data_IF_110487629446
#
_entry.id   IF_110487629446
#
_cell.length_a   1.000
_cell.length_b   1.000
_cell.length_c   1.000
_cell.angle_alpha   90.00
_cell.angle_beta   90.00
_cell.angle_gamma   90.00
#
_symmetry.space_group_name_H-M   'P 1'
#
loop_
_entity.id
_entity.type
_entity.pdbx_description
1 polymer ?
#
# COMPACT_ATOMS: atom_id res chain seq x y z
N UNK A 1 3.99 -2.63 -48.64
CA UNK A 1 2.74 -1.44 -48.52
C UNK A 1 2.87 -0.92 -47.20
N UNK A 2 3.21 0.20 -46.90
CA UNK A 2 3.39 0.30 -45.79
C UNK A 2 2.44 1.55 -45.42
N UNK A 3 1.81 1.06 -43.72
CA UNK A 3 1.51 2.29 -43.02
C UNK A 3 1.71 3.30 -42.60
N UNK A 4 0.56 4.12 -43.86
CA UNK A 4 1.07 5.42 -43.33
C UNK A 4 0.54 6.39 -41.96
N UNK A 5 1.94 7.16 -41.43
CA UNK A 5 1.71 7.55 -40.42
C UNK A 5 0.75 8.58 -40.08
N UNK A 6 -0.17 9.35 -41.18
CA UNK A 6 -1.21 9.97 -41.43
C UNK A 6 -2.61 9.34 -41.12
N UNK A 7 -2.77 7.95 -41.03
CA UNK A 7 -3.53 7.14 -40.72
C UNK A 7 -4.03 7.50 -39.05
N UNK A 8 -2.68 7.46 -38.44
CA UNK A 8 -2.55 7.22 -36.73
C UNK A 8 -2.90 8.49 -36.12
N UNK A 9 -2.56 9.66 -36.65
CA UNK A 9 -3.08 10.95 -35.94
C UNK A 9 -4.21 11.36 -36.34
N UNK A 10 -4.94 10.92 -37.36
CA UNK A 10 -6.64 11.29 -37.39
C UNK A 10 -7.11 10.39 -36.21
N UNK A 11 -6.87 9.27 -36.12
CA UNK A 11 -7.75 8.32 -34.83
C UNK A 11 -7.20 8.85 -33.97
N UNK A 12 -6.44 9.42 -33.52
CA UNK A 12 -5.74 10.50 -32.04
C UNK A 12 -6.52 11.69 -31.76
N UNK A 13 -6.83 12.25 -33.02
CA UNK A 13 -7.15 13.86 -32.93
C UNK A 13 -8.80 13.40 -32.71
N UNK A 14 -9.33 12.45 -33.18
CA UNK A 14 -11.05 12.02 -33.07
C UNK A 14 -11.60 11.96 -31.77
N UNK A 15 -10.18 11.10 -31.15
CA UNK A 15 -10.42 10.70 -29.45
C UNK A 15 -10.66 11.75 -28.83
N UNK A 16 -9.56 13.02 -28.65
CA UNK A 16 -9.76 14.49 -28.14
C UNK A 16 -10.91 15.09 -27.92
N UNK A 17 -11.40 14.81 -29.22
CA UNK A 17 -12.69 15.92 -29.47
C UNK A 17 -13.95 14.92 -28.91
N UNK A 18 -13.94 13.67 -28.83
CA UNK A 18 -15.11 13.04 -28.03
C UNK A 18 -15.21 13.01 -26.63
N UNK A 19 -13.88 13.16 -26.20
CA UNK A 19 -13.93 13.24 -24.43
C UNK A 19 -13.78 14.72 -24.06
N UNK A 20 -14.06 15.70 -25.09
CA UNK A 20 -14.36 17.27 -24.99
C UNK A 20 -15.65 17.56 -24.74
N UNK A 21 -16.31 16.66 -25.41
CA UNK A 21 -17.82 17.03 -25.22
C UNK A 21 -18.68 16.56 -24.08
N UNK A 22 -18.12 15.44 -23.75
CA UNK A 22 -19.11 14.75 -22.46
C UNK A 22 -18.38 15.34 -20.89
N UNK A 23 -17.63 16.53 -21.32
CA UNK A 23 -17.47 17.34 -19.83
C UNK A 23 -17.92 18.32 -19.42
N UNK A 24 -19.13 19.01 -20.48
CA UNK A 24 -19.21 20.50 -20.42
C UNK A 24 -21.10 20.67 -20.06
N UNK A 25 -21.76 19.33 -19.77
CA UNK A 25 -22.93 19.23 -19.34
C UNK A 25 -23.59 19.07 -18.16
N UNK A 26 -22.96 19.11 -17.22
CA UNK A 26 -23.30 19.57 -15.62
C UNK A 26 -22.85 20.07 -14.45
N UNK A 27 -23.06 21.17 -14.43
CA UNK A 27 -23.39 22.17 -13.14
C UNK A 27 -23.83 23.58 -13.67
N UNK A 28 -25.07 24.02 -13.73
CA UNK A 28 -25.63 25.70 -13.70
C UNK A 28 -26.41 25.41 -12.88
N UNK A 29 -25.89 25.55 -10.92
CA UNK A 29 -27.47 26.19 -10.19
C UNK A 29 -26.84 26.95 -9.29
N UNK A 30 -25.84 28.51 -9.23
CA UNK A 30 -25.92 29.77 -8.45
C UNK A 30 -25.27 29.25 -7.14
N UNK A 31 -24.36 29.96 -6.83
CA UNK A 31 -24.25 30.61 -5.50
C UNK A 31 -23.27 31.66 -5.83
N UNK A 32 -22.99 32.44 -5.63
CA UNK A 32 -22.07 33.90 -5.85
C UNK A 32 -20.91 34.33 -4.47
N UNK A 33 -19.85 33.89 -4.58
CA UNK A 33 -18.48 34.16 -3.85
C UNK A 33 -17.74 34.32 -4.90
N UNK A 34 -17.45 35.92 -4.85
CA UNK A 34 -15.96 36.50 -5.11
C UNK A 34 -14.99 36.12 -4.86
N UNK A 35 -13.72 35.34 -4.56
CA UNK A 35 -12.67 34.78 -4.52
C UNK A 35 -11.29 34.54 -5.64
N UNK A 36 -10.91 36.26 -5.45
CA UNK A 36 -9.16 36.02 -5.16
C UNK A 36 -8.64 34.95 -5.30
N UNK A 37 -8.39 34.98 -6.84
CA UNK A 37 -7.15 33.51 -7.46
C UNK A 37 -5.95 34.39 -7.08
N UNK A 38 -5.69 33.05 -5.57
CA UNK A 38 -4.41 33.29 -4.95
C UNK A 38 -4.07 32.42 -5.15
N UNK A 39 -2.40 32.72 -6.21
CA UNK A 39 -1.40 31.65 -6.26
C UNK A 39 -0.77 31.22 -4.59
N UNK A 40 -1.20 29.85 -4.62
CA UNK A 40 -0.81 29.08 -3.66
C UNK A 40 0.00 27.96 -4.14
N UNK A 41 1.33 28.05 -3.95
CA UNK A 41 1.89 26.84 -4.68
C UNK A 41 1.78 25.51 -3.31
N UNK A 42 1.18 24.74 -3.73
CA UNK A 42 0.83 23.59 -3.62
C UNK A 42 2.08 23.57 -1.53
N UNK A 43 1.68 23.81 -0.72
CA UNK A 43 2.62 23.98 0.55
C UNK A 43 3.30 22.58 0.91
N UNK A 44 4.14 21.88 0.68
CA UNK A 44 4.90 20.77 0.76
C UNK A 44 3.96 19.94 2.47
N UNK A 45 2.65 19.14 1.98
CA UNK A 45 2.22 18.31 2.69
C UNK A 45 3.09 17.17 3.92
N UNK A 46 2.61 16.36 4.55
CA UNK A 46 3.14 15.25 5.20
C UNK A 46 2.73 14.16 4.31
N UNK A 47 1.25 13.94 3.88
CA UNK A 47 0.91 13.35 2.91
C UNK A 47 1.90 13.18 1.33
N UNK A 48 2.22 14.57 0.60
CA UNK A 48 3.09 14.38 -0.22
C UNK A 48 4.72 13.81 -0.19
N UNK A 49 5.14 13.79 0.89
CA UNK A 49 5.99 13.45 2.10
C UNK A 49 5.86 11.75 1.86
N UNK A 50 5.33 11.39 2.55
CA UNK A 50 4.76 9.73 2.71
C UNK A 50 4.84 9.33 1.72
N UNK A 51 4.39 9.76 0.47
CA UNK A 51 3.78 9.40 -1.49
C UNK A 51 5.33 9.63 -1.99
N UNK A 52 6.24 10.03 -1.63
CA UNK A 52 7.53 10.52 -2.14
C UNK A 52 8.39 9.40 -1.34
N UNK A 53 8.27 8.62 -0.48
CA UNK A 53 9.23 7.38 0.22
C UNK A 53 8.17 6.70 -0.40
N UNK A 54 6.94 6.44 -0.33
CA UNK A 54 5.80 5.37 -1.23
C UNK A 54 6.52 5.15 -2.80
N UNK A 55 6.81 6.01 -3.31
CA UNK A 55 7.20 6.00 -4.74
C UNK A 55 8.56 5.21 -4.72
N UNK A 56 9.57 6.34 -4.12
CA UNK A 56 11.17 5.51 -4.19
C UNK A 56 10.84 3.87 -3.92
N UNK A 57 9.87 2.98 -2.76
CA UNK A 57 9.98 2.09 -1.99
C UNK A 57 9.47 1.10 -3.30
N UNK A 58 8.37 1.79 -4.56
CA UNK A 58 7.71 0.87 -5.24
C UNK A 58 8.75 0.89 -6.35
N UNK A 59 9.43 2.00 -6.22
CA UNK A 59 10.58 1.76 -7.76
C UNK A 59 11.96 1.34 -7.63
N UNK A 60 11.69 0.51 -6.23
CA UNK A 60 13.42 0.24 -5.93
C UNK A 60 13.36 -1.05 -5.19
N UNK A 61 12.36 -1.40 -5.20
CA UNK A 61 11.83 -2.67 -4.14
C UNK A 61 12.94 -2.72 -2.35
N UNK A 62 12.85 -1.20 -2.42
CA UNK A 62 13.26 -1.04 -0.96
C UNK A 62 12.68 -1.28 0.33
N UNK A 63 12.89 -1.48 2.12
CA UNK A 63 11.85 -1.86 2.36
C UNK A 63 11.50 0.00 3.17
N UNK A 64 10.69 0.26 3.44
CA UNK A 64 9.64 1.59 3.57
C UNK A 64 10.80 2.42 4.25
N UNK A 65 11.63 1.56 5.28
CA UNK A 65 12.90 1.97 6.42
C UNK A 65 14.11 2.88 5.35
N UNK A 66 14.27 2.11 4.56
CA UNK A 66 15.58 1.87 3.51
C UNK A 66 15.19 3.05 2.16
N UNK A 67 13.49 2.94 1.56
CA UNK A 67 13.34 4.11 0.99
C UNK A 67 13.29 5.39 1.83
N UNK A 68 13.02 5.71 3.22
CA UNK A 68 12.95 7.17 3.96
C UNK A 68 14.14 7.36 3.94
N UNK A 69 15.60 6.55 4.23
CA UNK A 69 16.83 7.06 4.56
C UNK A 69 17.11 7.43 2.93
N UNK A 70 17.10 6.62 1.85
CA UNK A 70 17.18 6.92 0.60
C UNK A 70 16.88 8.51 0.30
N UNK A 71 15.10 9.13 0.66
CA UNK A 71 15.31 10.23 0.45
C UNK A 71 15.80 11.25 1.40
N UNK A 72 15.98 10.88 2.46
CA UNK A 72 16.47 11.80 3.27
C UNK A 72 18.37 12.03 2.80
N UNK A 73 19.09 11.21 2.50
CA UNK A 73 19.92 10.77 1.58
C UNK A 73 20.37 11.88 0.30
N UNK A 74 19.15 11.64 -0.26
CA UNK A 74 19.02 12.39 -1.64
C UNK A 74 18.81 14.43 -1.35
N UNK A 75 18.04 14.32 -0.16
CA UNK A 75 17.88 15.89 0.01
C UNK A 75 18.59 16.42 0.73
N UNK A 76 19.36 15.10 1.80
CA UNK A 76 21.12 16.11 2.37
C UNK A 76 22.21 16.50 1.16
N UNK A 77 21.70 15.29 0.28
CA UNK A 77 23.15 15.71 -0.57
C UNK A 77 22.41 16.60 -1.64
N UNK A 78 21.28 17.57 -2.16
CA UNK A 78 20.86 18.02 -2.31
C UNK A 78 21.02 19.60 -1.91
N UNK A 79 21.06 19.41 -0.75
CA UNK A 79 21.52 20.60 0.03
C UNK A 79 23.11 21.17 0.05
N UNK A 80 24.17 20.49 -0.34
CA UNK A 80 25.09 20.67 -1.11
C UNK A 80 25.12 21.25 -2.51
N UNK A 81 24.23 21.08 -3.22
CA UNK A 81 24.05 21.05 -4.50
C UNK A 81 23.23 22.61 -5.42
N UNK A 82 22.21 22.78 -4.23
CA UNK A 82 21.48 23.63 -4.77
C UNK A 82 21.32 24.91 -3.88
N UNK A 83 21.17 26.22 -4.38
CA UNK A 83 21.07 27.10 -3.69
C UNK A 83 20.31 27.58 -2.76
N UNK A 84 20.70 28.78 -1.60
CA UNK A 84 20.03 29.21 -0.27
C UNK A 84 18.86 29.08 -0.35
N UNK A 85 18.35 29.13 -1.44
CA UNK A 85 17.04 29.73 -1.15
C UNK A 85 16.16 28.94 -1.52
N UNK A 86 16.00 27.50 -1.92
CA UNK A 86 15.41 26.05 -1.61
C UNK A 86 15.58 25.62 -0.55
N UNK A 87 16.46 25.72 0.46
CA UNK A 87 16.61 25.11 1.67
C UNK A 87 15.19 24.80 2.99
N UNK A 88 14.61 26.14 3.00
CA UNK A 88 13.33 25.97 3.34
C UNK A 88 12.55 24.70 2.98
N UNK A 89 12.70 24.53 1.97
CA UNK A 89 11.75 23.39 1.39
C UNK A 89 11.95 22.11 1.61
N UNK A 90 13.71 21.88 1.10
CA UNK A 90 14.42 20.61 1.34
C UNK A 90 13.84 20.52 3.47
N UNK A 91 14.57 21.68 4.35
CA UNK A 91 14.13 21.51 5.42
C UNK A 91 12.71 20.94 5.84
N UNK A 92 11.42 21.41 5.42
CA UNK A 92 10.26 20.92 5.82
C UNK A 92 9.99 19.16 4.76
N UNK A 93 10.91 18.69 3.85
CA UNK A 93 10.91 17.62 3.33
C UNK A 93 10.99 16.94 4.64
N UNK A 94 12.52 16.61 5.27
CA UNK A 94 13.32 16.22 6.34
C UNK A 94 12.43 16.05 7.37
N UNK A 95 11.98 17.04 7.98
CA UNK A 95 11.02 17.23 9.22
C UNK A 95 9.98 15.82 8.64
N UNK A 96 9.27 16.36 7.40
CA UNK A 96 8.01 15.35 7.28
C UNK A 96 8.40 13.71 7.11
N UNK A 97 9.70 13.66 6.49
CA UNK A 97 9.75 12.39 6.88
C UNK A 97 10.33 11.72 8.15
N UNK A 98 10.43 12.61 9.09
CA UNK A 98 10.84 11.65 10.49
C UNK A 98 9.74 11.66 10.78
N UNK A 99 8.76 11.91 10.94
CA UNK A 99 6.78 11.95 11.17
C UNK A 99 6.23 10.57 10.42
N UNK A 100 5.45 9.23 11.50
CA UNK A 100 4.88 8.07 11.02
C UNK A 100 3.95 8.87 11.04
N UNK A 101 2.80 8.46 10.25
CA UNK A 101 1.54 8.43 10.09
C UNK A 101 0.93 8.15 11.42
N UNK A 102 0.12 9.28 11.91
CA UNK A 102 -0.69 9.11 13.04
C UNK A 102 -2.16 8.54 13.20
N UNK A 103 -2.71 9.15 11.72
CA UNK A 103 -4.35 9.04 11.90
C UNK A 103 -4.33 7.97 11.33
N UNK A 104 -5.60 7.14 11.98
CA UNK A 104 -6.17 6.00 11.24
C UNK A 104 -6.71 5.83 10.16
N UNK A 105 -7.44 6.97 9.44
CA UNK A 105 -8.11 7.66 8.74
C UNK A 105 -7.17 7.77 7.13
N UNK A 106 -6.05 8.21 7.71
CA UNK A 106 -4.75 8.09 6.84
C UNK A 106 -3.99 6.74 6.72
N UNK A 107 -4.10 5.92 7.57
CA UNK A 107 -3.28 4.91 7.90
C UNK A 107 -4.29 3.84 6.69
N UNK A 108 -5.78 4.08 6.82
CA UNK A 108 -6.47 2.79 6.21
C UNK A 108 -6.39 3.16 4.39
N UNK A 109 -5.80 4.27 4.18
CA UNK A 109 -5.90 4.66 2.88
C UNK A 109 -4.69 4.36 2.09
N UNK A 110 -3.24 3.76 2.99
CA UNK A 110 -2.02 3.49 2.27
C UNK A 110 -2.11 2.08 1.50
N UNK A 111 -1.52 2.04 0.48
CA UNK A 111 -1.18 0.84 -0.51
C UNK A 111 -1.25 0.14 0.55
N UNK A 112 -0.30 -0.29 1.41
CA UNK A 112 -0.28 -1.97 2.32
C UNK A 112 -1.06 -2.29 2.89
N UNK A 113 -2.29 -0.86 3.78
CA UNK A 113 -3.22 -1.34 4.09
C UNK A 113 -4.13 -1.94 3.57
N UNK A 114 -4.88 -1.11 2.34
CA UNK A 114 -5.70 -1.94 1.03
C UNK A 114 -5.14 -3.06 1.31
N UNK A 115 -4.09 -3.46 0.46
CA UNK A 115 -3.50 -5.17 0.17
C UNK A 115 -2.95 -6.13 1.33
N UNK A 116 -2.74 -5.65 2.43
CA UNK A 116 -3.53 -6.43 3.88
C UNK A 116 -4.79 -6.68 3.70
N UNK A 117 -5.81 -5.86 3.94
CA UNK A 117 -6.95 -6.51 4.11
C UNK A 117 -7.71 -6.83 3.00
N UNK A 118 -7.18 -7.31 1.92
CA UNK A 118 -7.41 -7.92 0.40
C UNK A 118 -6.89 -9.15 0.86
N UNK A 119 -5.20 -9.21 1.12
CA UNK A 119 -4.77 -10.55 1.51
C UNK A 119 -5.40 -11.05 2.80
N UNK A 120 -5.67 -10.95 3.72
CA UNK A 120 -6.62 -11.83 4.74
C UNK A 120 -7.87 -12.05 4.18
N UNK A 121 -8.51 -11.23 4.06
CA UNK A 121 -10.01 -11.32 2.78
C UNK A 121 -9.83 -12.91 2.67
N UNK A 122 -9.19 -12.62 1.19
CA UNK A 122 -8.36 -13.98 0.34
C UNK A 122 -7.81 -15.16 1.31
N UNK A 123 -7.33 -15.08 1.95
CA UNK A 123 -7.26 -16.35 3.05
C UNK A 123 -7.73 -17.14 3.78
N UNK A 124 -8.55 -15.99 4.61
CA UNK A 124 -10.44 -16.51 5.30
C UNK A 124 -10.56 -17.09 4.20
N UNK A 125 -11.45 -16.70 2.81
CA UNK A 125 -12.09 -17.50 2.03
C UNK A 125 -11.42 -18.90 1.60
N UNK A 126 -9.67 -18.93 1.61
CA UNK A 126 -9.55 -20.15 1.13
C UNK A 126 -9.59 -21.23 2.69
N UNK A 127 -9.53 -20.45 3.78
CA UNK A 127 -9.80 -21.27 4.83
C UNK A 127 -11.51 -21.94 5.19
N UNK A 128 -12.33 -20.90 4.42
CA UNK A 128 -13.79 -21.53 4.80
C UNK A 128 -13.98 -22.54 4.05
N UNK A 129 -13.63 -21.69 2.15
CA UNK A 129 -13.66 -23.32 1.05
C UNK A 129 -13.05 -24.91 1.56
N UNK A 130 -12.16 -24.72 2.54
CA UNK A 130 -11.32 -25.71 2.82
C UNK A 130 -12.33 -26.61 3.88
N UNK A 131 -13.26 -25.70 4.06
CA UNK A 131 -13.90 -26.14 5.77
C UNK A 131 -15.20 -27.06 4.73
N UNK A 132 -15.78 -26.56 3.67
CA UNK A 132 -16.95 -26.63 2.85
C UNK A 132 -16.22 -28.13 1.57
N UNK A 133 -15.34 -28.33 1.95
CA UNK A 133 -15.05 -29.96 0.61
C UNK A 133 -15.16 -30.02 -0.45
N UNK A 134 -14.54 -28.63 -1.23
CA UNK A 134 -15.03 -28.76 -2.64
C UNK A 134 -14.01 -29.74 -3.53
N UNK A 135 -14.15 -29.67 -4.81
CA UNK A 135 -13.19 -30.53 -5.35
C UNK A 135 -12.05 -29.75 -5.73
N UNK A 136 -12.46 -28.44 -5.74
CA UNK A 136 -11.34 -27.66 -6.73
C UNK A 136 -10.09 -26.95 -5.47
N UNK A 137 -9.97 -27.73 -4.54
CA UNK A 137 -8.71 -27.60 -3.59
C UNK A 137 -7.32 -28.19 -4.09
N UNK A 138 -7.08 -28.48 -5.07
CA UNK A 138 -5.62 -28.68 -5.66
C UNK A 138 -5.04 -27.38 -6.66
N UNK A 139 -6.22 -26.88 -7.28
CA UNK A 139 -5.81 -25.83 -7.90
C UNK A 139 -5.00 -24.14 -8.02
N UNK A 140 -5.63 -24.22 -6.37
CA UNK A 140 -5.28 -22.74 -5.95
C UNK A 140 -4.09 -23.00 -5.19
N UNK A 141 -3.25 -23.69 -4.96
CA UNK A 141 -1.84 -23.90 -4.26
C UNK A 141 -1.19 -22.58 -4.75
N UNK A 142 -0.63 -22.45 -6.07
CA UNK A 142 0.39 -21.28 -6.08
C UNK A 142 -0.31 -19.51 -5.87
N UNK A 143 -1.57 -19.70 -5.92
CA UNK A 143 -2.58 -18.36 -5.71
C UNK A 143 -2.39 -18.37 -4.20
N UNK A 144 -2.10 -19.36 -3.58
CA UNK A 144 -2.20 -18.95 -2.04
C UNK A 144 -0.54 -18.82 -1.38
N UNK A 145 0.03 -19.57 -2.30
CA UNK A 145 1.54 -19.20 -1.83
C UNK A 145 1.92 -17.61 -2.04
N UNK A 146 1.38 -17.14 -3.49
CA UNK A 146 1.63 -15.80 -3.90
C UNK A 146 0.67 -14.98 -2.50
N UNK A 147 -0.13 -15.40 -2.30
CA UNK A 147 -0.99 -14.16 -1.29
C UNK A 147 -0.13 -14.28 0.06
N UNK A 148 0.27 -15.34 0.45
CA UNK A 148 1.24 -15.64 1.86
C UNK A 148 2.24 -14.96 1.23
N UNK A 149 3.05 -14.91 0.37
CA UNK A 149 4.45 -14.52 0.09
C UNK A 149 4.35 -12.96 0.22
N UNK A 150 3.30 -12.21 -0.49
CA UNK A 150 3.11 -10.87 -0.82
C UNK A 150 2.70 -10.80 0.74
N UNK A 151 1.97 -11.42 1.56
CA UNK A 151 1.93 -10.78 2.98
C UNK A 151 3.16 -10.57 4.05
N UNK A 152 3.90 -11.92 3.93
CA UNK A 152 5.34 -11.91 4.69
C UNK A 152 6.39 -10.64 3.58
N UNK A 153 6.16 -10.17 2.64
CA UNK A 153 6.53 -8.83 1.95
C UNK A 153 5.94 -7.85 2.82
N UNK A 154 5.00 -7.48 2.60
CA UNK A 154 4.04 -6.17 3.00
C UNK A 154 4.42 -6.40 4.74
N UNK A 155 4.11 -7.29 5.75
CA UNK A 155 4.69 -7.35 6.80
C UNK A 155 5.90 -7.15 7.63
N UNK A 156 7.44 -7.68 6.36
CA UNK A 156 8.79 -7.52 6.48
C UNK A 156 8.60 -6.14 6.54
N UNK A 157 8.48 -5.42 4.89
CA UNK A 157 9.05 -4.07 4.45
C UNK A 157 7.97 -3.12 4.69
N UNK A 158 6.93 -3.03 4.87
CA UNK A 158 5.87 -1.90 4.90
C UNK A 158 6.33 -0.70 6.08
N UNK A 159 5.42 0.33 6.18
CA UNK A 159 5.79 0.61 7.48
C UNK A 159 4.84 -0.57 8.69
N UNK A 160 5.67 -0.60 9.99
CA UNK A 160 5.22 -1.67 10.65
C UNK A 160 3.74 -1.04 11.68
N UNK A 161 3.86 0.35 11.37
CA UNK A 161 2.50 1.28 12.19
C UNK A 161 1.32 0.99 11.52
N UNK A 162 1.48 0.95 10.02
CA UNK A 162 0.35 0.29 9.06
C UNK A 162 -0.21 -1.27 9.37
N UNK A 163 0.85 -2.03 9.25
CA UNK A 163 0.91 -3.65 9.63
C UNK A 163 0.21 -4.06 11.00
N UNK A 164 0.50 -2.79 11.88
CA UNK A 164 0.10 -3.08 13.58
C UNK A 164 -1.49 -2.42 13.83
N UNK A 165 -1.98 -1.23 12.69
CA UNK A 165 -3.28 -1.00 12.33
C UNK A 165 -3.47 -2.20 11.30
N UNK A 166 -3.37 -2.56 11.09
CA UNK A 166 -4.39 -3.93 9.79
C UNK A 166 -4.58 -4.81 10.98
N UNK A 167 -3.81 -5.27 11.28
CA UNK A 167 -3.83 -6.93 12.65
C UNK A 167 -4.91 -6.43 13.75
N UNK A 168 -4.73 -5.62 14.24
CA UNK A 168 -5.42 -4.77 15.79
C UNK A 168 -6.94 -4.83 15.12
N UNK A 169 -7.47 -4.40 14.00
CA UNK A 169 -8.71 -3.62 13.06
C UNK A 169 -9.68 -4.31 14.36
N UNK A 170 -9.65 -5.24 14.16
CA UNK A 170 -10.93 -6.17 14.46
C UNK A 170 -10.22 -7.53 15.73
N UNK A 171 -9.36 -6.61 17.05
CA UNK A 171 -9.12 -7.55 17.87
C UNK A 171 -8.38 -8.60 17.94
N UNK A 172 -7.23 -8.61 16.54
CA UNK A 172 -6.26 -9.84 16.01
C UNK A 172 -7.57 -10.55 15.38
N UNK A 173 -8.63 -10.52 14.89
CA UNK A 173 -9.23 -11.76 14.88
C UNK A 173 -9.04 -12.16 13.14
N UNK A 174 -7.90 -11.56 12.61
CA UNK A 174 -7.23 -11.81 11.09
C UNK A 174 -6.14 -13.23 11.72
N UNK A 175 -5.28 -12.88 12.83
CA UNK A 175 -4.47 -13.58 13.34
C UNK A 175 -4.74 -15.08 13.56
N UNK A 176 -5.86 -14.65 14.83
CA UNK A 176 -6.72 -16.11 15.09
C UNK A 176 -7.34 -17.12 13.92
N UNK A 177 -7.78 -16.35 12.78
CA UNK A 177 -8.17 -16.94 11.44
C UNK A 177 -6.91 -17.50 10.82
N UNK A 178 -5.73 -16.75 10.25
CA UNK A 178 -4.82 -17.72 10.29
C UNK A 178 -3.73 -18.94 10.95
N UNK A 179 -4.25 -18.81 12.40
CA UNK A 179 -4.13 -19.36 12.88
C UNK A 179 -4.80 -20.88 12.91
N UNK A 180 -5.91 -20.77 12.69
CA UNK A 180 -7.01 -21.79 12.78
C UNK A 180 -6.74 -22.40 11.53
N UNK A 181 -6.47 -21.48 9.72
CA UNK A 181 -6.23 -21.72 8.89
C UNK A 181 -5.08 -22.37 8.46
N UNK A 182 -3.42 -22.22 9.34
CA UNK A 182 -2.29 -23.19 9.19
C UNK A 182 -3.00 -24.86 10.12
N UNK A 183 -4.20 -24.84 10.87
CA UNK A 183 -4.37 -25.93 11.95
C UNK A 183 -4.91 -27.05 11.09
N UNK A 184 -5.98 -26.60 9.72
CA UNK A 184 -5.92 -27.21 9.09
C UNK A 184 -5.46 -27.63 7.42
N UNK A 185 -4.13 -26.64 7.35
CA UNK A 185 -3.79 -26.89 5.80
C UNK A 185 -2.61 -28.12 6.00
N UNK A 186 -2.99 -29.05 5.33
CA UNK A 186 -2.34 -30.07 5.16
C UNK A 186 -1.35 -30.34 4.56
N UNK A 187 -0.92 -29.21 3.34
CA UNK A 187 0.17 -29.34 2.31
C UNK A 187 1.23 -28.23 3.03
N UNK A 188 2.41 -29.18 2.95
CA UNK A 188 3.55 -28.65 4.06
C UNK A 188 4.36 -27.10 3.21
N UNK A 189 4.24 -27.11 2.27
CA UNK A 189 4.57 -25.65 1.02
C UNK A 189 3.83 -24.37 2.01
N UNK A 190 2.55 -24.49 2.15
CA UNK A 190 1.88 -23.25 2.28
C UNK A 190 2.29 -23.06 3.97
N UNK A 191 1.63 -24.46 4.62
CA UNK A 191 1.91 -24.45 6.36
C UNK A 191 3.80 -23.67 6.29
N UNK A 192 4.67 -24.22 5.70
CA UNK A 192 6.17 -23.62 6.05
C UNK A 192 6.16 -21.86 6.05
N UNK A 193 5.03 -21.40 4.34
CA UNK A 193 4.80 -19.85 4.42
C UNK A 193 4.49 -19.52 5.81
N UNK A 194 3.57 -19.96 6.12
CA UNK A 194 2.24 -19.49 7.55
C UNK A 194 3.19 -19.30 8.68
N UNK A 195 4.19 -20.21 9.13
CA UNK A 195 5.04 -19.95 9.97
C UNK A 195 5.84 -19.07 9.51
N UNK A 196 6.63 -18.67 8.42
CA UNK A 196 6.81 -17.88 8.14
C UNK A 196 6.89 -16.25 8.21
N UNK A 197 5.18 -16.02 7.56
CA UNK A 197 4.36 -15.10 8.23
C UNK A 197 3.99 -14.63 10.20
N UNK A 198 4.01 -16.02 10.47
CA UNK A 198 3.76 -16.01 11.73
C UNK A 198 5.25 -15.71 12.76
N UNK A 199 6.24 -15.67 11.86
CA UNK A 199 7.40 -15.33 12.50
C UNK A 199 8.12 -13.59 12.72
N UNK A 200 7.54 -13.52 11.16
CA UNK A 200 7.29 -12.14 10.83
C UNK A 200 6.38 -11.16 11.73
N UNK A 201 5.30 -12.16 11.72
CA UNK A 201 3.73 -11.04 13.05
C UNK A 201 4.25 -11.05 14.38
N UNK A 202 5.17 -12.10 14.66
CA UNK A 202 5.83 -12.11 16.17
C UNK A 202 6.99 -10.78 16.50
N UNK A 203 7.65 -10.37 15.45
CA UNK A 203 8.50 -9.01 15.44
C UNK A 203 7.34 -7.64 15.36
N UNK A 204 6.31 -7.78 15.04
CA UNK A 204 6.09 -6.41 15.05
C UNK A 204 4.81 -5.77 16.22
N UNK A 205 3.87 -7.56 17.21
CA UNK A 205 3.12 -6.90 18.14
C UNK A 205 3.56 -7.96 19.11
N UNK A 206 3.59 -7.34 20.30
CA UNK A 206 3.55 -8.40 21.69
C UNK A 206 2.07 -9.06 21.96
N UNK A 207 1.15 -8.55 21.40
CA UNK A 207 0.13 -9.28 21.60
C UNK A 207 -0.23 -10.30 20.67
N UNK A 208 0.14 -10.44 19.19
CA UNK A 208 0.26 -11.61 18.60
C UNK A 208 1.09 -12.88 19.30
N UNK A 209 2.20 -12.57 19.63
CA UNK A 209 2.60 -13.71 20.45
C UNK A 209 2.06 -14.14 21.87
N UNK A 210 1.06 -13.15 22.50
CA UNK A 210 0.31 -13.55 23.50
C UNK A 210 -0.53 -14.48 22.71
N UNK A 211 -1.66 -14.39 21.94
CA UNK A 211 -2.32 -15.28 20.68
C UNK A 211 -1.67 -16.30 20.46
N UNK A 212 -0.77 -16.32 19.75
CA UNK A 212 -0.14 -17.85 19.36
C UNK A 212 -0.03 -18.30 20.49
N UNK A 213 0.68 -17.73 21.79
CA UNK A 213 1.32 -19.52 23.10
C UNK A 213 0.28 -19.54 23.57
N UNK A 214 -1.21 -18.82 23.22
CA UNK A 214 -2.23 -19.60 24.27
C UNK A 214 -3.31 -19.88 23.10
N UNK A 215 -2.96 -20.01 22.13
CA UNK A 215 -3.46 -20.75 20.57
C UNK A 215 -3.10 -22.65 20.62
N UNK A 216 -3.45 -23.15 19.74
CA UNK A 216 -3.65 -24.43 19.47
C UNK A 216 -2.16 -24.94 18.59
N UNK A 217 -1.42 -23.37 18.58
CA UNK A 217 -0.32 -23.43 17.39
C UNK A 217 1.03 -24.21 17.87
#
# INVERSE_FOLDING_TARGET
>A
KGFSRESVRKSIENIHEEVKSEIYDHKKSDSNISTTISNTSPAITHQSVYELVESVRINTQLSHEMSRIAVVTVVQGLHELLPASVFPYLSTILSHTQTTLVDDVQIDQTHDASRLKIIFNELTSCKEDSQQRSWMLHEDEAVIKEYITELISILSNADASISRHVISSDQYHVITTLIQYYQMEVRWSIRQLLLQAFGVLCSLDKTVINIMLNSVL
#
